data_IF_340364560073
#
_entry.id   IF_340364560073
#
_cell.length_a   1.000
_cell.length_b   1.000
_cell.length_c   1.000
_cell.angle_alpha   90.00
_cell.angle_beta   90.00
_cell.angle_gamma   90.00
#
_symmetry.space_group_name_H-M   'P 1'
#
loop_
_entity.id
_entity.type
_entity.pdbx_description
1 polymer ?
#
# COMPACT_ATOMS: atom_id res chain seq x y z
N UNK A 1 -3.03 49.82 -58.19
CA UNK A 1 -2.45 49.67 -56.94
C UNK A 1 -3.09 48.31 -56.15
N UNK A 2 -2.11 47.50 -56.19
CA UNK A 2 -2.25 45.72 -55.66
C UNK A 2 -2.74 45.88 -54.53
N UNK A 3 -3.79 45.64 -54.39
CA UNK A 3 -4.60 44.77 -52.65
C UNK A 3 -3.54 43.39 -52.61
N UNK A 4 -3.10 43.84 -52.16
CA UNK A 4 -1.97 42.13 -51.06
C UNK A 4 -2.97 41.66 -50.36
N UNK A 5 -3.85 40.46 -51.03
CA UNK A 5 -4.86 39.57 -50.30
C UNK A 5 -3.77 39.22 -48.67
N UNK A 6 -4.15 39.83 -47.57
CA UNK A 6 -3.86 38.52 -46.56
C UNK A 6 -4.34 37.56 -47.12
N UNK A 7 -3.17 36.55 -47.02
CA UNK A 7 -2.75 35.15 -46.69
C UNK A 7 -3.30 34.98 -45.08
N UNK A 8 -4.46 34.11 -45.17
CA UNK A 8 -4.71 34.07 -43.48
C UNK A 8 -3.46 32.46 -43.21
N UNK A 9 -2.98 32.38 -42.53
CA UNK A 9 -1.86 31.91 -42.40
C UNK A 9 -2.17 30.74 -40.93
N UNK A 10 -3.26 31.07 -40.41
CA UNK A 10 -3.72 30.91 -39.07
C UNK A 10 -4.28 29.18 -39.83
N UNK A 11 -4.37 28.27 -38.69
CA UNK A 11 -5.49 27.21 -39.35
C UNK A 11 -6.74 27.47 -38.83
N UNK A 12 -8.01 26.60 -40.13
CA UNK A 12 -9.53 27.17 -39.77
C UNK A 12 -9.91 26.55 -38.41
N UNK A 13 -10.89 26.94 -37.72
CA UNK A 13 -11.75 26.61 -36.88
C UNK A 13 -11.61 25.31 -36.87
N UNK A 14 -12.38 24.10 -37.90
CA UNK A 14 -12.40 22.79 -37.67
C UNK A 14 -10.84 22.37 -37.79
N UNK A 15 -10.09 22.51 -38.44
CA UNK A 15 -8.69 22.28 -38.30
C UNK A 15 -7.89 22.05 -37.14
N UNK A 16 -8.32 23.19 -36.18
CA UNK A 16 -7.44 23.61 -34.72
C UNK A 16 -8.74 22.64 -33.44
N UNK A 17 -10.14 22.48 -33.94
CA UNK A 17 -10.57 21.55 -32.95
C UNK A 17 -10.14 20.32 -33.05
N UNK A 18 -9.60 19.56 -34.35
CA UNK A 18 -9.32 18.07 -34.79
C UNK A 18 -7.98 17.96 -34.58
N UNK A 19 -7.02 19.06 -34.30
CA UNK A 19 -5.67 19.22 -33.60
C UNK A 19 -5.47 18.64 -32.40
N UNK A 20 -6.58 19.61 -31.39
CA UNK A 20 -6.99 19.52 -30.11
C UNK A 20 -7.40 18.14 -29.75
N UNK A 21 -8.57 17.61 -30.63
CA UNK A 21 -9.13 16.02 -30.67
C UNK A 21 -8.02 15.36 -30.33
N UNK A 22 -6.87 15.46 -31.58
CA UNK A 22 -6.04 14.57 -31.82
C UNK A 22 -4.97 14.40 -30.49
N UNK A 23 -4.61 15.60 -30.15
CA UNK A 23 -3.13 15.70 -28.92
C UNK A 23 -4.18 15.35 -27.60
N UNK A 24 -5.09 15.45 -27.39
CA UNK A 24 -6.27 15.01 -26.34
C UNK A 24 -6.07 12.99 -26.63
N UNK A 25 -6.49 12.83 -27.52
CA UNK A 25 -6.65 11.21 -27.44
C UNK A 25 -4.97 10.83 -27.93
N UNK A 26 -3.53 11.76 -27.90
CA UNK A 26 -2.55 10.77 -28.06
C UNK A 26 -2.26 11.22 -26.01
N UNK A 27 -2.36 11.98 -25.75
CA UNK A 27 -2.03 12.11 -24.00
C UNK A 27 -2.76 11.17 -23.69
N UNK A 28 -3.97 10.94 -23.48
CA UNK A 28 -4.63 9.29 -23.11
C UNK A 28 -4.02 8.18 -23.43
N UNK A 29 -3.95 7.94 -24.82
CA UNK A 29 -3.20 6.87 -24.86
C UNK A 29 -1.72 6.76 -24.12
N UNK A 30 -1.09 7.87 -24.06
CA UNK A 30 0.32 7.89 -23.25
C UNK A 30 0.44 7.22 -22.16
N UNK A 31 -0.50 8.60 -21.36
CA UNK A 31 -1.09 8.21 -19.65
C UNK A 31 -1.67 6.40 -19.42
N UNK A 32 -1.98 6.13 -19.98
CA UNK A 32 -2.54 4.93 -20.17
C UNK A 32 -1.53 3.88 -20.24
N UNK A 33 -0.57 3.74 -21.16
CA UNK A 33 0.61 2.88 -21.48
C UNK A 33 1.50 2.89 -20.14
N UNK A 34 1.67 4.45 -19.64
CA UNK A 34 2.25 4.58 -18.66
C UNK A 34 1.71 4.13 -17.12
N UNK A 35 0.44 4.20 -16.82
CA UNK A 35 -0.17 3.51 -15.30
C UNK A 35 0.18 2.10 -15.74
N UNK A 36 0.26 1.37 -16.85
CA UNK A 36 -0.12 0.33 -17.67
C UNK A 36 1.27 -0.36 -16.67
N UNK A 37 2.42 0.63 -17.23
CA UNK A 37 4.09 -0.08 -17.16
C UNK A 37 3.80 -0.15 -15.44
N UNK A 38 3.57 1.57 -15.34
CA UNK A 38 3.90 0.99 -13.46
C UNK A 38 2.86 0.58 -12.72
N UNK A 39 1.96 -0.42 -13.19
CA UNK A 39 1.48 -1.23 -12.53
C UNK A 39 1.94 -2.43 -12.52
N UNK A 40 2.39 -2.94 -13.52
CA UNK A 40 3.66 -4.33 -13.87
C UNK A 40 4.46 -3.92 -13.01
N UNK A 41 5.23 -3.22 -12.64
CA UNK A 41 6.40 -2.57 -11.77
C UNK A 41 6.04 -2.95 -10.68
N UNK A 42 4.37 -2.43 -10.22
CA UNK A 42 4.53 -2.45 -8.90
C UNK A 42 3.83 -4.00 -8.53
N UNK A 43 3.37 -4.77 -9.55
CA UNK A 43 3.22 -5.89 -9.27
C UNK A 43 4.39 -7.25 -9.12
N UNK A 44 5.51 -6.41 -9.95
CA UNK A 44 7.07 -7.53 -10.18
C UNK A 44 7.74 -6.99 -9.23
N UNK A 45 7.74 -5.48 -8.45
CA UNK A 45 8.50 -5.16 -7.40
C UNK A 45 7.66 -5.88 -5.79
N UNK A 46 6.19 -6.20 -5.86
CA UNK A 46 5.70 -7.17 -5.13
C UNK A 46 5.69 -8.67 -4.80
N UNK A 47 6.35 -8.90 -5.92
CA UNK A 47 6.65 -10.21 -6.31
C UNK A 47 7.71 -10.75 -5.88
N UNK A 48 8.63 -9.66 -5.93
CA UNK A 48 9.96 -10.32 -5.32
C UNK A 48 10.27 -9.83 -4.10
N UNK A 49 9.73 -8.57 -3.73
CA UNK A 49 9.73 -8.33 -2.10
C UNK A 49 9.10 -9.45 -1.08
N UNK A 50 8.08 -10.14 -1.63
CA UNK A 50 7.23 -11.03 -0.61
C UNK A 50 7.60 -12.01 -0.69
N UNK A 51 8.43 -12.63 -1.48
CA UNK A 51 9.38 -13.93 -1.93
C UNK A 51 10.48 -14.15 -0.47
N UNK A 52 11.07 -12.80 -1.05
CA UNK A 52 12.35 -12.37 0.10
C UNK A 52 11.84 -12.67 1.13
N UNK A 53 10.83 -12.10 1.98
CA UNK A 53 9.78 -11.70 3.34
C UNK A 53 9.70 -13.23 3.78
N UNK A 54 9.08 -14.21 2.81
CA UNK A 54 8.90 -15.52 3.21
C UNK A 54 9.87 -16.52 3.38
N UNK A 55 10.62 -16.39 2.41
CA UNK A 55 12.20 -17.01 2.05
C UNK A 55 12.44 -17.64 3.75
N UNK A 56 13.19 -18.70 3.26
CA UNK A 56 13.19 -19.51 4.74
C UNK A 56 14.15 -19.05 6.05
N UNK A 57 15.05 -17.44 5.70
CA UNK A 57 15.65 -16.62 6.12
C UNK A 57 14.91 -15.91 6.52
N UNK A 58 13.58 -15.39 5.78
CA UNK A 58 12.39 -14.67 6.27
C UNK A 58 12.16 -13.57 6.90
N UNK A 59 11.87 -12.56 7.35
CA UNK A 59 10.96 -12.16 8.32
C UNK A 59 9.60 -12.66 8.54
N UNK A 60 8.99 -12.64 7.32
CA UNK A 60 7.29 -13.35 7.70
C UNK A 60 7.01 -14.90 8.13
N UNK A 61 8.21 -15.63 8.24
CA UNK A 61 8.17 -17.13 8.48
C UNK A 61 7.88 -17.14 9.32
N UNK A 62 8.27 -16.64 10.35
CA UNK A 62 7.51 -16.72 11.99
C UNK A 62 5.90 -17.00 12.27
N UNK A 63 5.79 -16.20 11.48
CA UNK A 63 3.90 -15.67 11.26
C UNK A 63 3.02 -16.76 10.25
N UNK A 64 3.56 -17.58 10.21
CA UNK A 64 2.87 -18.31 8.99
C UNK A 64 3.12 -19.99 9.13
N UNK A 65 2.21 -20.84 8.64
CA UNK A 65 2.67 -22.11 9.04
C UNK A 65 3.38 -22.35 7.91
N UNK A 66 4.53 -23.64 7.73
CA UNK A 66 5.04 -24.17 6.08
C UNK A 66 4.16 -24.46 5.84
N UNK A 67 2.94 -25.32 5.95
CA UNK A 67 1.74 -25.47 4.55
C UNK A 67 1.56 -24.27 3.78
N UNK A 68 1.10 -23.41 4.24
CA UNK A 68 0.86 -22.28 3.93
C UNK A 68 1.59 -21.48 2.88
N UNK A 69 2.91 -21.54 3.79
CA UNK A 69 3.97 -20.47 3.54
C UNK A 69 4.52 -21.64 1.40
N UNK A 70 4.76 -22.32 1.68
CA UNK A 70 4.87 -23.18 0.49
C UNK A 70 3.71 -22.89 -0.81
N UNK A 71 2.39 -23.47 -0.20
CA UNK A 71 1.03 -22.87 -1.21
C UNK A 71 1.69 -21.18 -1.84
N UNK A 72 1.88 -20.05 -1.24
CA UNK A 72 2.21 -19.09 -1.35
C UNK A 72 3.04 -18.72 -2.10
N UNK A 73 4.38 -19.74 -2.20
CA UNK A 73 5.28 -19.16 -2.48
C UNK A 73 5.49 -19.83 -4.16
N UNK A 74 4.55 -20.88 -4.21
CA UNK A 74 4.02 -21.56 -5.36
C UNK A 74 3.39 -20.55 -5.86
N UNK A 75 2.42 -19.80 -5.52
CA UNK A 75 1.62 -19.17 -6.23
C UNK A 75 2.25 -17.92 -6.64
N UNK A 76 3.40 -17.50 -6.30
CA UNK A 76 4.21 -16.31 -6.49
C UNK A 76 5.47 -16.50 -7.49
N UNK A 77 5.75 -17.96 -7.87
CA UNK A 77 6.29 -18.62 -9.04
C UNK A 77 5.81 -18.17 -9.86
N UNK A 78 4.53 -19.19 -9.65
CA UNK A 78 3.17 -18.74 -11.22
C UNK A 78 2.84 -17.61 -11.40
N UNK A 79 2.80 -16.64 -10.52
CA UNK A 79 3.24 -15.24 -11.07
C UNK A 79 4.19 -14.47 -11.53
N UNK A 80 5.40 -14.71 -11.29
CA UNK A 80 6.45 -14.66 -12.03
C UNK A 80 6.52 -14.79 -13.14
N UNK A 81 6.29 -15.98 -13.40
CA UNK A 81 6.37 -16.90 -14.70
C UNK A 81 5.52 -16.13 -16.08
N UNK A 82 4.10 -16.13 -14.90
CA UNK A 82 3.49 -14.79 -16.22
C UNK A 82 3.93 -13.90 -16.25
N UNK A 83 4.39 -13.06 -15.51
CA UNK A 83 5.00 -11.92 -15.58
C UNK A 83 5.96 -11.73 -17.08
N UNK A 84 6.58 -12.92 -17.21
CA UNK A 84 7.54 -13.09 -18.44
C UNK A 84 7.09 -13.56 -19.73
N UNK A 85 5.39 -13.75 -19.94
CA UNK A 85 4.96 -14.80 -20.60
C UNK A 85 4.47 -13.21 -21.91
N UNK A 86 3.99 -14.02 -22.98
CA UNK A 86 3.08 -13.26 -23.59
C UNK A 86 2.00 -12.98 -23.32
N UNK A 87 1.47 -13.97 -22.52
CA UNK A 87 -0.22 -13.04 -21.89
C UNK A 87 0.06 -12.16 -21.12
N UNK A 88 0.89 -11.42 -20.70
CA UNK A 88 1.36 -10.52 -19.91
C UNK A 88 1.59 -9.57 -20.66
N UNK A 89 2.17 -9.11 -21.57
CA UNK A 89 2.16 -8.50 -23.09
C UNK A 89 1.38 -7.86 -23.63
N UNK A 90 0.25 -8.05 -23.75
CA UNK A 90 -0.76 -8.27 -23.72
C UNK A 90 -2.38 -7.77 -23.05
N UNK A 91 -2.07 -8.36 -21.84
CA UNK A 91 -2.25 -7.86 -20.82
C UNK A 91 -3.29 -6.28 -20.20
N UNK A 92 -4.23 -6.13 -20.08
CA UNK A 92 -4.97 -4.89 -19.23
C UNK A 92 -4.40 -4.25 -18.54
N UNK A 93 -4.28 -3.39 -17.73
CA UNK A 93 -4.14 -2.72 -16.53
C UNK A 93 -4.37 -3.77 -15.43
N UNK A 94 -6.10 -3.98 -15.29
CA UNK A 94 -6.61 -4.39 -14.87
C UNK A 94 -6.62 -5.43 -14.42
N UNK A 95 -5.56 -6.16 -15.42
CA UNK A 95 -5.33 -7.85 -14.73
C UNK A 95 -4.12 -7.70 -13.86
N UNK A 96 -3.13 -6.77 -14.08
CA UNK A 96 -1.94 -6.50 -13.16
C UNK A 96 -1.97 -6.35 -11.64
N UNK A 97 -3.28 -5.37 -11.59
CA UNK A 97 -3.83 -5.07 -10.43
C UNK A 97 -4.69 -6.52 -9.85
N UNK A 98 -5.66 -7.11 -10.35
CA UNK A 98 -6.19 -8.03 -9.69
C UNK A 98 -5.70 -9.19 -9.32
N UNK A 99 -4.40 -9.91 -9.79
CA UNK A 99 -3.41 -10.36 -9.59
C UNK A 99 -2.34 -9.96 -8.52
N UNK A 100 -2.26 -8.82 -8.43
CA UNK A 100 -1.42 -8.55 -7.34
C UNK A 100 -2.47 -8.09 -6.30
N UNK A 101 -3.95 -8.03 -5.87
CA UNK A 101 -4.37 -7.96 -4.85
C UNK A 101 -5.05 -9.33 -4.29
N UNK A 102 -5.00 -10.33 -5.44
CA UNK A 102 -5.16 -11.65 -5.58
C UNK A 102 -3.36 -12.50 -4.18
N UNK A 103 -2.71 -11.88 -4.45
CA UNK A 103 -1.57 -11.65 -3.39
C UNK A 103 -1.54 -11.58 -2.17
N UNK A 104 -1.74 -10.00 -2.80
CA UNK A 104 -1.94 -9.38 -1.45
C UNK A 104 -3.19 -9.74 -0.27
N UNK A 105 -4.24 -10.56 -1.26
CA UNK A 105 -5.24 -10.76 -0.02
C UNK A 105 -4.89 -12.36 0.97
N UNK A 106 -3.46 -13.09 0.06
CA UNK A 106 -3.04 -14.42 1.12
C UNK A 106 -2.44 -13.49 1.91
N UNK A 107 -1.39 -12.28 1.80
CA UNK A 107 0.15 -12.33 2.26
C UNK A 107 -0.48 -11.02 3.39
N UNK A 108 -1.58 -10.47 3.59
CA UNK A 108 -1.73 -9.16 4.09
C UNK A 108 -1.95 -9.80 5.02
N UNK A 109 -2.59 -10.49 5.94
CA UNK A 109 -3.02 -11.14 6.98
C UNK A 109 -1.70 -11.80 7.49
N UNK A 110 -0.59 -11.88 7.55
CA UNK A 110 0.68 -12.43 7.64
C UNK A 110 1.55 -11.43 8.01
N UNK A 111 1.57 -10.34 7.15
CA UNK A 111 2.05 -8.94 7.35
C UNK A 111 1.32 -8.26 8.45
N UNK A 112 -0.32 -8.23 8.52
CA UNK A 112 -0.78 -7.90 10.08
C UNK A 112 -0.09 -8.54 10.91
N UNK A 113 0.29 -9.58 11.46
CA UNK A 113 1.01 -10.20 12.65
C UNK A 113 2.17 -9.87 12.93
N UNK A 114 2.87 -10.21 11.98
CA UNK A 114 4.01 -9.21 11.73
C UNK A 114 4.20 -7.77 12.37
N UNK A 115 3.36 -7.09 11.78
CA UNK A 115 3.34 -5.67 12.28
C UNK A 115 2.85 -5.81 13.46
N UNK A 116 1.51 -6.39 14.25
CA UNK A 116 1.26 -6.20 14.99
C UNK A 116 1.94 -6.92 16.36
N UNK A 117 3.10 -7.98 16.36
CA UNK A 117 4.03 -8.39 16.68
C UNK A 117 5.35 -7.26 17.01
N UNK A 118 5.82 -6.51 16.32
CA UNK A 118 6.42 -5.38 16.50
C UNK A 118 5.98 -4.31 17.35
N UNK A 119 4.74 -3.97 16.96
CA UNK A 119 4.06 -2.84 17.29
C UNK A 119 3.83 -2.73 19.28
N UNK A 120 3.44 -4.27 19.20
CA UNK A 120 2.33 -4.48 20.46
C UNK A 120 3.83 -4.17 22.12
N UNK A 121 4.86 -4.56 22.31
CA UNK A 121 5.75 -3.88 22.73
C UNK A 121 5.30 -2.40 23.44
N UNK A 122 5.84 -1.69 22.21
CA UNK A 122 5.41 -0.29 22.43
C UNK A 122 4.47 0.32 22.76
N UNK A 123 3.02 -0.10 22.50
CA UNK A 123 1.57 -0.17 23.38
C UNK A 123 1.65 -1.02 24.60
N UNK A 124 1.94 -1.53 25.00
CA UNK A 124 2.45 -2.23 26.10
C UNK A 124 3.00 -1.30 26.89
N UNK A 125 4.20 -0.20 26.84
CA UNK A 125 4.91 0.34 27.74
C UNK A 125 4.39 1.41 27.77
N UNK A 126 3.91 1.70 26.62
CA UNK A 126 2.85 3.13 26.61
C UNK A 126 1.57 3.38 27.38
N UNK A 127 0.89 1.88 27.78
CA UNK A 127 -0.10 1.44 28.80
C UNK A 127 0.95 1.67 30.20
N UNK A 128 1.54 0.92 30.53
CA UNK A 128 2.06 1.08 31.35
C UNK A 128 2.62 2.54 31.97
N UNK A 129 2.86 2.97 31.24
CA UNK A 129 3.29 4.86 31.43
C UNK A 129 2.16 5.40 31.83
N UNK A 130 1.45 5.38 31.35
CA UNK A 130 -0.01 5.97 31.27
C UNK A 130 -0.43 5.28 33.18
N UNK A 131 -0.61 4.24 33.22
CA UNK A 131 -1.20 3.55 34.18
C UNK A 131 -0.17 4.06 35.37
N UNK A 132 1.15 4.32 35.24
CA UNK A 132 2.15 4.96 36.75
C UNK A 132 1.53 6.20 36.79
N UNK A 133 0.95 7.05 35.52
CA UNK A 133 1.42 8.53 35.41
C UNK A 133 -0.24 7.96 36.69
N UNK A 134 -1.43 8.06 35.84
CA UNK A 134 -2.60 7.81 37.09
C UNK A 134 -2.08 7.39 38.78
N UNK A 135 -1.70 6.34 38.75
CA UNK A 135 -0.73 5.91 40.21
C UNK A 135 -0.65 7.20 41.03
N UNK A 136 0.38 7.71 40.37
CA UNK A 136 1.03 8.91 40.70
C UNK A 136 0.19 10.22 41.49
N UNK A 137 -0.43 10.58 40.15
CA UNK A 137 -2.13 11.47 40.31
C UNK A 137 -2.72 10.93 41.85
N UNK A 138 -2.97 9.78 41.75
CA UNK A 138 -4.06 9.21 42.98
C UNK A 138 -3.27 9.49 43.97
N UNK A 139 -1.98 9.07 44.46
CA UNK A 139 -0.86 9.06 45.79
C UNK A 139 -0.96 10.59 46.02
N UNK A 140 -1.04 11.39 45.45
CA UNK A 140 -0.35 12.69 45.20
C UNK A 140 -2.25 13.42 46.18
N UNK A 141 -3.04 12.75 45.20
CA UNK A 141 -4.64 13.22 45.72
C UNK A 141 -5.50 13.22 47.32
N UNK A 142 -4.84 11.37 47.43
CA UNK A 142 -4.90 10.98 48.82
C UNK A 142 -4.14 11.15 49.43
N UNK A 143 -3.85 12.14 51.11
CA UNK A 143 -2.71 12.15 51.54
C UNK A 143 -2.87 10.79 52.61
N UNK A 144 -1.80 10.53 52.86
CA UNK A 144 -1.77 9.55 53.90
C UNK A 144 -2.59 9.22 54.97
N UNK A 145 -2.95 10.64 55.49
CA UNK A 145 -3.90 11.49 56.57
C UNK A 145 -5.03 10.71 56.43
N UNK A 146 -5.96 10.90 55.49
CA UNK A 146 -7.26 10.25 55.37
C UNK A 146 -7.78 8.73 55.33
N UNK A 147 -6.57 8.00 55.50
CA UNK A 147 -6.84 6.63 55.22
C UNK A 147 -7.33 5.96 56.68
N UNK A 148 -6.42 6.98 57.75
CA UNK A 148 -6.55 7.09 58.93
C UNK A 148 -7.77 7.72 59.00
N UNK A 149 -8.75 7.59 59.35
CA UNK A 149 -10.14 7.97 59.37
C UNK A 149 -10.72 7.96 61.06
N UNK A 150 -10.21 8.83 61.90
CA UNK A 150 -10.27 8.77 63.29
C UNK A 150 -12.07 8.59 63.65
N UNK A 151 -12.62 7.32 63.38
CA UNK A 151 -13.85 7.34 64.30
C UNK A 151 -13.74 7.15 65.63
N UNK A 152 -13.78 8.38 66.21
CA UNK A 152 -13.74 8.81 67.65
C UNK A 152 -15.24 8.37 67.93
N UNK A 153 -15.45 7.13 67.97
CA UNK A 153 -17.07 7.02 69.24
C UNK A 153 -16.65 6.88 70.50
N UNK A 154 -17.28 7.92 70.97
CA UNK A 154 -17.41 8.34 72.36
C UNK A 154 -18.56 6.87 72.71
#
# INVERSE_FOLDING_TARGET
VVKRGLMNIGLTEASLTKAFEDEAQMKAADTYQRERADSLNALESYVYDSREKLDEYGKLKEFVTDDVRVQILEDLEVAEGWIYSEEAEEAAKSTFVEKKDALFAKIGPIQARYLESENRPVYIDRLKETILKYKVQLDQTIPADRVCGRFGLV
#
